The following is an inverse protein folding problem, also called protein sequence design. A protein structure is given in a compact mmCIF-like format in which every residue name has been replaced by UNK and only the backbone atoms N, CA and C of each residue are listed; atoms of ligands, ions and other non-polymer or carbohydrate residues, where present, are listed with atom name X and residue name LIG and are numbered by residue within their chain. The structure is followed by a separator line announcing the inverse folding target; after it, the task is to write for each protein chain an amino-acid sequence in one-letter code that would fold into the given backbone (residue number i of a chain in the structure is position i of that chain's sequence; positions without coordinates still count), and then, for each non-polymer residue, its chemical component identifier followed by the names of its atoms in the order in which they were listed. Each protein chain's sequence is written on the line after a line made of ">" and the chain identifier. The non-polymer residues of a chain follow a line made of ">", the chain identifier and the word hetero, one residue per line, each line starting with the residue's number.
data_IF_799329617303
#
_entry.id   IF_799329617303
#
_cell.length_a   1.000
_cell.length_b   1.000
_cell.length_c   1.000
_cell.angle_alpha   90.00
_cell.angle_beta   90.00
_cell.angle_gamma   90.00
#
_symmetry.space_group_name_H-M   'P 1'
#
loop_
_entity.id
_entity.type
_entity.pdbx_description
1 polymer ?
#
# COMPACT_ATOMS: atom_id res chain seq x y z
N UNK A 1 7.43 -8.73 9.65
CA UNK A 1 7.42 -7.92 8.71
C UNK A 1 6.52 -7.23 8.33
N UNK A 2 6.17 -5.94 8.00
CA UNK A 2 5.23 -5.60 6.89
C UNK A 2 6.67 -5.10 5.66
N UNK A 3 6.73 -6.48 4.67
CA UNK A 3 7.14 -6.58 3.52
C UNK A 3 6.68 -5.35 2.71
N UNK A 4 7.45 -4.57 2.52
CA UNK A 4 7.04 -3.56 1.12
C UNK A 4 6.67 -4.70 0.10
N UNK A 5 5.88 -4.17 -0.38
CA UNK A 5 5.42 -5.36 -1.83
C UNK A 5 6.81 -4.30 -3.15
N UNK A 6 7.17 -3.72 -2.67
CA UNK A 6 7.77 -3.05 -3.74
C UNK A 6 9.25 -3.06 -3.80
N UNK A 7 10.17 -4.61 -4.72
CA UNK A 7 11.51 -4.58 -4.50
C UNK A 7 12.39 -3.60 -4.81
N UNK A 8 13.14 -3.31 -4.00
CA UNK A 8 14.16 -2.06 -4.07
C UNK A 8 14.98 -2.52 -5.47
N UNK A 9 15.67 -1.61 -6.42
CA UNK A 9 16.07 -1.82 -7.77
C UNK A 9 16.65 -0.70 -8.24
N UNK A 10 17.93 -0.25 -9.55
CA UNK A 10 18.03 0.32 -9.75
C UNK A 10 17.26 1.44 -10.45
N UNK A 11 17.21 2.59 -10.22
CA UNK A 11 16.33 3.60 -10.91
C UNK A 11 16.81 3.98 -12.56
N UNK A 12 15.13 4.05 -12.83
CA UNK A 12 15.23 3.85 -14.40
C UNK A 12 14.49 5.39 -14.84
N UNK A 13 14.92 6.08 -15.53
CA UNK A 13 14.22 7.42 -16.09
C UNK A 13 13.04 7.30 -16.91
N UNK A 14 12.15 7.64 -16.54
CA UNK A 14 10.34 7.41 -16.71
C UNK A 14 10.04 8.75 -17.22
N UNK A 15 9.84 8.93 -18.70
CA UNK A 15 9.30 10.30 -19.57
C UNK A 15 7.80 10.40 -19.14
N UNK A 16 7.19 11.66 -18.28
CA UNK A 16 5.80 11.61 -17.71
C UNK A 16 5.93 13.06 -18.31
N UNK A 17 4.32 13.35 -18.62
CA UNK A 17 3.95 14.86 -19.04
C UNK A 17 3.18 15.24 -17.21
N UNK A 18 3.53 16.71 -16.86
CA UNK A 18 3.64 16.83 -15.63
C UNK A 18 2.87 18.82 -15.79
N UNK A 19 1.94 19.30 -15.18
CA UNK A 19 1.80 20.44 -15.45
C UNK A 19 2.97 21.50 -14.89
N UNK A 20 2.87 22.11 -15.78
CA UNK A 20 3.95 23.25 -15.85
C UNK A 20 3.89 24.36 -14.78
N UNK A 21 2.59 24.71 -14.51
CA UNK A 21 2.78 25.17 -12.90
C UNK A 21 2.96 24.50 -11.75
N UNK A 22 3.09 23.27 -11.92
CA UNK A 22 3.02 22.03 -10.25
C UNK A 22 5.17 22.27 -10.37
N UNK A 23 5.69 21.97 -12.12
CA UNK A 23 7.00 21.94 -12.08
C UNK A 23 7.79 23.13 -11.98
N UNK A 24 7.22 24.21 -12.18
CA UNK A 24 7.36 25.97 -11.83
C UNK A 24 7.54 26.10 -10.49
N UNK A 25 6.12 26.03 -9.33
CA UNK A 25 6.25 25.72 -8.28
C UNK A 25 7.10 24.74 -7.15
N UNK A 26 7.44 23.92 -7.51
CA UNK A 26 8.36 22.59 -7.02
C UNK A 26 9.76 23.38 -7.62
N UNK A 27 10.41 23.63 -8.70
CA UNK A 27 11.57 24.27 -8.55
C UNK A 27 11.66 25.49 -7.33
N UNK A 28 10.67 26.64 -7.56
CA UNK A 28 10.61 27.84 -6.70
C UNK A 28 10.87 27.26 -4.98
N UNK A 29 10.28 26.54 -4.91
CA UNK A 29 10.41 25.87 -3.18
C UNK A 29 11.32 24.94 -3.12
N UNK A 30 12.08 24.78 -3.94
CA UNK A 30 13.29 23.21 -3.84
C UNK A 30 13.08 21.96 -3.49
N UNK A 31 11.68 21.55 -4.16
CA UNK A 31 10.75 20.53 -4.14
C UNK A 31 11.89 19.27 -5.15
N UNK A 32 12.25 18.15 -4.42
CA UNK A 32 12.91 17.28 -5.57
C UNK A 32 11.36 16.59 -5.81
N UNK A 33 10.96 16.90 -6.85
CA UNK A 33 9.96 16.48 -7.81
C UNK A 33 10.06 14.58 -7.61
N UNK A 34 11.56 14.14 -8.37
CA UNK A 34 11.57 12.58 -8.37
C UNK A 34 11.68 12.31 -7.10
N UNK A 35 12.01 12.66 -5.51
CA UNK A 35 11.63 12.18 -4.35
C UNK A 35 10.50 12.08 -3.83
N UNK A 36 9.36 12.72 -4.42
CA UNK A 36 7.74 12.63 -3.93
C UNK A 36 7.40 12.20 -4.69
N UNK A 37 7.78 12.04 -6.37
CA UNK A 37 6.53 10.98 -7.16
C UNK A 37 6.94 9.42 -7.04
N UNK A 38 8.16 9.16 -6.47
CA UNK A 38 8.59 7.92 -6.14
C UNK A 38 8.04 7.56 -4.49
N UNK A 39 7.77 8.45 -3.45
CA UNK A 39 6.96 8.11 -2.50
C UNK A 39 5.51 7.94 -2.21
N UNK A 40 5.23 9.04 -3.42
CA UNK A 40 3.73 8.89 -3.81
C UNK A 40 3.05 7.93 -4.72
N UNK A 41 4.01 7.28 -6.15
CA UNK A 41 3.79 6.09 -6.64
C UNK A 41 3.72 4.73 -5.26
N UNK A 42 4.94 4.95 -4.50
CA UNK A 42 5.24 3.94 -3.27
C UNK A 42 3.27 3.82 -2.80
N UNK A 43 3.04 4.92 -2.50
CA UNK A 43 2.07 5.07 -1.27
C UNK A 43 0.72 4.40 -2.35
N UNK A 44 0.59 4.84 -3.43
CA UNK A 44 -1.03 4.55 -4.46
C UNK A 44 -0.48 2.95 -5.23
N UNK A 45 0.45 1.87 -5.14
CA UNK A 45 0.80 1.24 -5.49
C UNK A 45 0.49 0.00 -4.18
N UNK A 46 0.63 0.56 -3.03
CA UNK A 46 0.54 -0.54 -1.66
C UNK A 46 -1.13 -0.16 -1.55
N UNK A 47 -1.83 0.80 -1.78
CA UNK A 47 -3.00 1.35 -1.47
C UNK A 47 -3.76 0.24 -2.65
N UNK A 48 -3.18 0.39 -3.76
CA UNK A 48 -4.15 -0.56 -4.56
C UNK A 48 -3.94 -2.09 -5.05
N UNK A 49 -2.88 -2.40 -4.27
CA UNK A 49 -2.51 -3.89 -4.34
C UNK A 49 -3.44 -3.87 -2.41
N UNK A 50 -3.31 -3.47 -1.90
CA UNK A 50 -4.23 -3.64 -0.88
C UNK A 50 -5.80 -4.07 -1.00
N UNK A 51 -6.26 -3.10 -1.99
CA UNK A 51 -7.96 -3.16 -2.19
C UNK A 51 -7.64 -4.78 -3.32
N UNK A 52 -6.89 -5.01 -4.00
CA UNK A 52 -6.87 -6.13 -5.07
C UNK A 52 -6.78 -7.57 -3.86
N UNK A 53 -5.83 -7.39 -3.11
CA UNK A 53 -5.81 -8.34 -2.15
C UNK A 53 -7.58 -8.86 -1.49
N UNK A 54 -7.73 -7.46 -0.80
CA UNK A 54 -9.42 -7.72 -0.38
C UNK A 54 -10.64 -8.23 -1.13
N UNK A 55 -9.99 -7.74 -2.41
CA UNK A 55 -11.34 -8.19 -3.74
C UNK A 55 -11.08 -9.93 -3.47
N UNK A 56 -10.18 -10.08 -3.93
CA UNK A 56 -9.39 -11.79 -4.42
C UNK A 56 -9.88 -12.36 -3.12
N UNK A 57 -9.61 -11.99 -1.77
CA UNK A 57 -9.48 -13.18 -0.52
C UNK A 57 -10.99 -12.62 -0.18
N UNK A 58 -11.95 -11.52 -0.24
CA UNK A 58 -13.44 -11.71 -0.19
C UNK A 58 -14.24 -12.51 0.28
N UNK A 59 -14.50 -13.77 -0.68
CA UNK A 59 -15.12 -15.11 0.01
C UNK A 59 -14.39 -16.40 1.21
N UNK A 60 -13.14 -15.75 1.52
CA UNK A 60 -12.37 -16.38 1.93
C UNK A 60 -12.37 -15.79 3.70
N UNK A 61 -12.03 -14.48 3.39
CA UNK A 61 -12.31 -13.64 4.47
C UNK A 61 -14.17 -13.80 5.08
N UNK A 62 -14.83 -13.83 3.93
CA UNK A 62 -16.27 -14.31 5.05
C UNK A 62 -16.87 -15.51 5.09
N UNK A 63 -15.67 -16.32 4.85
CA UNK A 63 -15.60 -17.82 5.25
C UNK A 63 -15.56 -17.90 6.99
N UNK A 64 -14.05 -17.42 6.93
CA UNK A 64 -13.78 -17.34 8.28
C UNK A 64 -14.23 -16.47 8.96
N UNK A 65 -14.77 -15.55 8.39
CA UNK A 65 -15.87 -14.54 9.84
C UNK A 65 -16.84 -15.03 10.32
N UNK A 66 -17.69 -15.53 9.46
CA UNK A 66 -18.47 -17.10 9.68
C UNK A 66 -18.47 -18.05 10.55
N UNK A 67 -16.98 -18.62 10.33
CA UNK A 67 -16.44 -19.91 11.05
C UNK A 67 -16.34 -19.37 12.41
N UNK A 68 -15.54 -17.77 12.97
CA UNK A 68 -15.49 -17.29 14.19
C UNK A 68 -16.89 -16.98 14.68
N UNK A 69 -17.58 -16.71 13.77
CA UNK A 69 -18.70 -16.13 14.54
C UNK A 69 -19.85 -17.66 14.92
N UNK A 70 -19.41 -18.62 14.41
CA UNK A 70 -19.97 -19.94 14.83
C UNK A 70 -19.55 -20.90 15.97
N UNK A 71 -17.81 -20.51 15.86
CA UNK A 71 -16.76 -20.90 16.85
C UNK A 71 -16.10 -20.33 18.08
N UNK A 72 -16.54 -18.70 17.46
CA UNK A 72 -15.77 -17.97 18.98
C UNK A 72 -14.47 -17.67 18.50
N UNK A 73 -13.67 -16.41 18.95
CA UNK A 73 -12.25 -16.66 18.64
C UNK A 73 -11.02 -17.77 19.00
N UNK A 74 -10.27 -18.58 18.34
CA UNK A 74 -9.40 -19.60 19.27
C UNK A 74 -8.73 -18.85 20.07
N UNK A 75 -8.82 -19.68 21.03
CA UNK A 75 -7.54 -18.92 22.13
C UNK A 75 -8.18 -17.60 22.95
N UNK A 76 -9.29 -17.08 22.46
CA UNK A 76 -9.24 -15.97 23.06
C UNK A 76 -9.69 -15.75 25.14
N UNK A 77 -9.61 -17.28 25.65
CA UNK A 77 -9.46 -17.60 26.63
C UNK A 77 -8.42 -17.94 27.38
N UNK A 78 -7.01 -18.19 26.39
CA UNK A 78 -5.51 -18.24 27.37
C UNK A 78 -5.44 -17.21 28.09
N UNK A 79 -5.58 -17.37 29.28
CA UNK A 79 -4.60 -16.10 30.05
C UNK A 79 -3.16 -16.61 29.59
N UNK A 80 -1.91 -15.72 29.48
CA UNK A 80 -0.81 -16.20 29.58
C UNK A 80 -0.18 -15.91 30.74
N UNK A 81 0.76 -17.44 30.87
CA UNK A 81 1.57 -18.07 32.29
C UNK A 81 2.27 -17.43 32.94
#
# INVERSE_FOLDING_TARGET
>A
MKHDPIATGKRKSVNMSVDTGIVAAAKEAGVNLSRVTEAALRGAIKTERERQWKEENRQWIEAQNRWIDENGIPLSGLEPL
#
